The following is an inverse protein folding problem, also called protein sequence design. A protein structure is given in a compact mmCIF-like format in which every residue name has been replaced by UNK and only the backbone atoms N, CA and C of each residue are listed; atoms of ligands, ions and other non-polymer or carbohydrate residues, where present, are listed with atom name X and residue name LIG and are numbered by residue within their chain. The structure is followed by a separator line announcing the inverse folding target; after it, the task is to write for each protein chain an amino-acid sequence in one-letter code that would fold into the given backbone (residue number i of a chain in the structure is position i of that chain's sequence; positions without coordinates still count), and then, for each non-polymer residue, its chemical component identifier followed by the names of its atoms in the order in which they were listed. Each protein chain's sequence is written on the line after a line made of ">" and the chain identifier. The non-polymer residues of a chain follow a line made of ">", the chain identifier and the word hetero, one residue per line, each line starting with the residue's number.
data_IF_733119904092
#
_entry.id   IF_733119904092
#
_cell.length_a   1.000
_cell.length_b   1.000
_cell.length_c   1.000
_cell.angle_alpha   90.00
_cell.angle_beta   90.00
_cell.angle_gamma   90.00
#
_symmetry.space_group_name_H-M   'P 1'
#
loop_
_entity.id
_entity.type
_entity.pdbx_description
1 polymer ?
#
# COMPACT_ATOMS: atom_id res chain seq x y z
N UNK A 1 80.22 -29.85 -15.31
CA UNK A 1 79.95 -30.29 -13.75
C UNK A 1 79.01 -29.98 -12.36
N UNK A 2 78.03 -30.33 -11.92
CA UNK A 2 77.82 -30.50 -10.43
C UNK A 2 77.16 -29.24 -9.93
N UNK A 3 76.01 -28.84 -9.56
CA UNK A 3 74.96 -29.14 -8.63
C UNK A 3 75.54 -28.66 -7.36
N UNK A 4 74.69 -27.41 -6.91
CA UNK A 4 74.13 -27.41 -5.62
C UNK A 4 72.22 -26.65 -5.93
N UNK A 5 71.51 -27.22 -5.86
CA UNK A 5 70.89 -27.33 -4.41
C UNK A 5 71.13 -26.40 -3.55
N UNK A 6 70.40 -25.56 -3.46
CA UNK A 6 69.75 -24.80 -2.19
C UNK A 6 67.98 -24.50 -2.06
N UNK A 7 67.71 -25.53 -1.96
CA UNK A 7 66.21 -25.77 -1.13
C UNK A 7 66.43 -25.17 0.62
N UNK A 8 65.32 -23.96 0.24
CA UNK A 8 65.11 -23.85 2.16
C UNK A 8 64.29 -22.54 1.58
N UNK A 9 62.58 -22.09 1.78
CA UNK A 9 61.63 -22.61 1.98
C UNK A 9 60.62 -21.59 2.58
N UNK A 10 59.85 -21.24 2.09
CA UNK A 10 58.96 -19.90 2.45
C UNK A 10 57.97 -20.34 3.03
N UNK A 11 58.24 -21.09 4.41
CA UNK A 11 57.00 -21.41 5.43
C UNK A 11 55.93 -20.22 5.14
N UNK A 12 54.64 -20.48 4.21
CA UNK A 12 53.73 -19.23 4.27
C UNK A 12 53.12 -20.70 5.50
N UNK A 13 53.11 -19.66 6.59
CA UNK A 13 52.03 -20.60 7.62
C UNK A 13 50.67 -21.12 7.33
N UNK A 14 50.27 -22.15 7.35
CA UNK A 14 49.11 -23.29 7.14
C UNK A 14 48.24 -22.50 8.70
N UNK A 15 47.25 -21.67 8.29
CA UNK A 15 46.47 -20.99 9.60
C UNK A 15 45.27 -19.36 9.17
N UNK A 16 44.85 -19.49 7.66
CA UNK A 16 44.44 -18.51 7.78
C UNK A 16 43.34 -19.13 6.92
N UNK A 17 42.68 -19.68 6.95
CA UNK A 17 41.32 -20.32 5.98
C UNK A 17 40.32 -20.34 6.84
N UNK A 18 40.17 -21.27 8.03
CA UNK A 18 39.31 -21.68 8.52
C UNK A 18 38.48 -21.15 9.57
N UNK A 19 38.35 -19.59 9.28
CA UNK A 19 37.04 -18.96 10.04
C UNK A 19 36.37 -18.00 8.85
N UNK A 20 36.38 -18.27 7.78
CA UNK A 20 35.50 -17.21 6.80
C UNK A 20 34.15 -18.29 6.25
N UNK A 21 33.97 -19.37 7.13
CA UNK A 21 33.11 -19.91 6.73
C UNK A 21 31.81 -20.31 7.61
N UNK A 22 31.72 -18.87 8.15
CA UNK A 22 30.86 -18.25 8.95
C UNK A 22 29.54 -18.29 7.74
N UNK A 23 28.49 -19.09 7.81
CA UNK A 23 27.59 -19.16 6.52
C UNK A 23 27.20 -17.90 6.73
N UNK A 24 27.56 -16.92 5.19
CA UNK A 24 27.11 -15.67 4.79
C UNK A 24 25.79 -15.60 4.62
N UNK A 25 25.57 -14.74 5.93
CA UNK A 25 24.59 -14.73 6.21
C UNK A 25 24.01 -13.66 5.02
N UNK A 26 23.04 -14.07 4.28
CA UNK A 26 22.24 -13.49 3.39
C UNK A 26 20.79 -13.04 3.91
N UNK A 27 21.35 -11.22 4.15
CA UNK A 27 20.07 -11.07 4.72
C UNK A 27 18.94 -10.23 4.00
N UNK A 28 18.08 -11.22 3.02
CA UNK A 28 17.01 -10.12 2.18
C UNK A 28 16.55 -9.23 2.72
N UNK A 29 16.89 -8.08 2.14
CA UNK A 29 16.17 -6.69 2.54
C UNK A 29 14.77 -6.79 2.26
N UNK A 30 14.71 -7.48 0.98
CA UNK A 30 13.18 -7.49 0.38
C UNK A 30 12.36 -8.84 0.96
N UNK A 31 12.32 -9.46 1.70
CA UNK A 31 11.57 -10.21 2.48
C UNK A 31 10.65 -9.60 3.69
N UNK A 32 9.80 -8.95 2.80
CA UNK A 32 8.90 -8.18 2.89
C UNK A 32 7.60 -9.19 4.15
N UNK A 33 7.22 -9.02 5.40
CA UNK A 33 6.72 -10.21 5.81
C UNK A 33 5.16 -10.13 5.20
N UNK A 34 4.82 -11.20 4.89
CA UNK A 34 3.50 -12.42 4.04
C UNK A 34 2.33 -11.83 5.33
N UNK A 35 1.59 -10.44 5.13
CA UNK A 35 0.32 -10.45 6.33
C UNK A 35 -0.75 -11.19 5.64
N UNK A 36 -1.17 -12.30 6.15
CA UNK A 36 -2.61 -12.99 5.64
C UNK A 36 -3.35 -12.11 5.26
N UNK A 37 -3.89 -11.59 4.56
CA UNK A 37 -5.25 -10.98 3.61
C UNK A 37 -5.90 -10.91 4.17
N UNK A 38 -6.64 -10.83 5.16
CA UNK A 38 -7.71 -10.79 5.90
C UNK A 38 -8.47 -9.42 5.22
N UNK A 39 -9.00 -9.95 3.69
CA UNK A 39 -9.63 -8.84 3.04
C UNK A 39 -10.80 -8.17 3.45
N UNK A 40 -11.13 -7.24 4.84
CA UNK A 40 -11.26 -6.44 5.31
C UNK A 40 -12.45 -5.34 4.35
N UNK A 41 -13.31 -6.07 4.11
CA UNK A 41 -14.43 -5.45 2.56
C UNK A 41 -14.76 -4.22 3.63
N UNK A 42 -14.02 -2.96 2.91
CA UNK A 42 -14.74 -1.43 3.09
C UNK A 42 -15.89 -1.18 2.09
N UNK A 43 -17.14 -0.92 3.25
CA UNK A 43 -18.88 -0.30 2.65
C UNK A 43 -18.40 1.01 2.71
N UNK A 44 -18.92 1.57 1.61
CA UNK A 44 -18.94 3.13 1.09
C UNK A 44 -20.59 3.52 2.00
N UNK A 45 -21.07 4.00 2.65
CA UNK A 45 -22.30 4.69 3.18
C UNK A 45 -22.30 6.04 2.94
N UNK A 46 -23.55 6.20 2.20
CA UNK A 46 -23.95 7.80 2.05
C UNK A 46 -24.48 8.61 3.11
N UNK A 47 -24.51 9.57 3.77
CA UNK A 47 -25.12 10.06 4.59
C UNK A 47 -26.84 10.18 3.86
N UNK A 48 -27.50 10.08 4.85
CA UNK A 48 -29.44 10.31 3.55
C UNK A 48 -29.83 11.47 4.58
N UNK A 49 -28.86 12.20 5.39
CA UNK A 49 -29.30 13.38 5.01
C UNK A 49 -28.21 14.34 4.76
N UNK A 50 -28.94 15.28 3.81
CA UNK A 50 -27.94 16.40 3.15
C UNK A 50 -27.88 17.85 3.81
N UNK A 51 -26.98 18.35 3.53
CA UNK A 51 -27.41 20.39 3.94
C UNK A 51 -27.28 20.74 2.49
N UNK A 52 -28.12 21.44 2.01
CA UNK A 52 -28.60 22.24 0.62
C UNK A 52 -28.12 23.67 0.77
N UNK A 53 -27.21 24.38 0.84
CA UNK A 53 -26.83 26.06 1.00
C UNK A 53 -27.31 26.78 -0.72
N UNK A 54 -28.34 27.05 -0.49
CA UNK A 54 -29.34 28.18 -1.63
C UNK A 54 -28.48 29.59 -1.69
N UNK A 55 -28.47 30.73 -2.50
CA UNK A 55 -28.51 31.65 -2.29
C UNK A 55 -29.95 32.07 -3.01
N UNK A 56 -30.29 33.06 -2.16
CA UNK A 56 -31.66 33.75 -2.58
C UNK A 56 -31.01 35.34 -3.15
N UNK A 57 -31.90 35.91 -3.99
CA UNK A 57 -31.67 36.83 -4.82
C UNK A 57 -31.30 38.41 -4.42
N UNK A 58 -31.45 38.35 -2.51
CA UNK A 58 -31.00 38.90 -1.74
C UNK A 58 -29.79 38.64 -1.42
N UNK A 59 -28.58 37.69 -2.16
CA UNK A 59 -27.34 37.36 -1.74
C UNK A 59 -27.40 36.93 -0.33
N UNK A 60 -28.49 36.53 0.40
CA UNK A 60 -28.57 35.90 1.60
C UNK A 60 -28.29 34.25 1.12
N UNK A 61 -27.32 33.45 2.27
CA UNK A 61 -27.27 31.97 1.88
C UNK A 61 -28.58 31.83 2.91
N UNK A 62 -29.33 30.75 2.40
CA UNK A 62 -30.13 29.81 2.86
C UNK A 62 -29.60 28.45 3.40
N UNK A 63 -29.25 27.86 4.42
CA UNK A 63 -28.98 26.32 4.38
C UNK A 63 -30.37 25.30 4.85
N UNK A 64 -30.68 24.53 4.47
CA UNK A 64 -31.69 23.90 4.66
C UNK A 64 -30.98 22.27 4.52
N UNK A 65 -31.49 21.29 6.03
CA UNK A 65 -31.41 20.10 5.92
C UNK A 65 -32.16 19.18 5.08
N UNK A 66 -31.78 18.11 4.16
CA UNK A 66 -32.85 17.75 3.63
C UNK A 66 -32.52 15.75 3.48
N UNK A 67 -33.77 15.15 3.57
CA UNK A 67 -33.41 13.47 3.29
C UNK A 67 -33.24 13.28 2.07
N UNK A 68 -32.56 12.61 1.62
CA UNK A 68 -32.25 11.56 0.08
C UNK A 68 -33.16 10.73 -0.09
N UNK A 69 -34.14 10.76 -1.04
CA UNK A 69 -35.29 9.88 -1.39
C UNK A 69 -34.00 8.52 -1.43
N UNK A 70 -35.05 7.24 -1.27
CA UNK A 70 -34.09 6.03 -1.71
C UNK A 70 -34.09 6.01 -3.41
N UNK A 71 -33.35 4.90 -3.53
CA UNK A 71 -32.85 4.52 -5.11
C UNK A 71 -34.67 4.62 -5.88
N UNK A 72 -35.38 3.38 -5.19
CA UNK A 72 -36.72 3.43 -5.93
C UNK A 72 -37.76 4.46 -5.83
N UNK A 73 -37.24 5.82 -4.78
CA UNK A 73 -38.30 6.84 -5.27
C UNK A 73 -37.59 8.00 -5.80
N UNK A 74 -36.22 8.03 -6.10
CA UNK A 74 -35.45 8.75 -7.62
C UNK A 74 -36.02 8.21 -8.54
N UNK A 75 -35.85 6.80 -8.88
CA UNK A 75 -36.61 6.30 -10.19
C UNK A 75 -38.09 6.41 -10.44
N UNK A 76 -39.15 6.72 -9.71
CA UNK A 76 -40.14 7.20 -9.96
C UNK A 76 -40.24 7.94 -10.29
N UNK A 77 -39.14 9.56 -9.69
CA UNK A 77 -39.58 10.90 -10.03
C UNK A 77 -38.96 11.35 -11.10
N UNK A 78 -38.07 10.39 -11.43
CA UNK A 78 -37.68 10.66 -13.08
C UNK A 78 -38.87 10.85 -14.05
N UNK A 79 -39.23 9.71 -13.76
CA UNK A 79 -40.62 8.89 -14.81
C UNK A 79 -41.17 10.36 -14.74
N UNK A 80 -41.81 11.02 -13.85
CA UNK A 80 -42.91 11.88 -14.19
C UNK A 80 -42.15 13.18 -15.18
N UNK A 81 -41.27 13.45 -15.29
CA UNK A 81 -40.21 14.90 -16.00
C UNK A 81 -40.42 14.91 -17.13
N UNK A 82 -41.02 13.84 -18.10
CA UNK A 82 -40.65 13.65 -19.23
C UNK A 82 -41.95 13.52 -19.68
N UNK A 83 -42.67 14.63 -19.48
CA UNK A 83 -43.94 14.87 -19.88
C UNK A 83 -43.92 16.81 -20.19
N UNK A 84 -42.89 17.46 -20.94
CA UNK A 84 -42.90 18.96 -21.50
C UNK A 84 -42.17 18.34 -22.84
#
# INVERSE_FOLDING_TARGET
>A
MDKAADSCGTAIAEGLEDQLTSELVIYDYMKYQKKKKNKAKKHVRFNQVVETATFSENYKIRISESVLGTEEEQANRKLKRRNF
#
